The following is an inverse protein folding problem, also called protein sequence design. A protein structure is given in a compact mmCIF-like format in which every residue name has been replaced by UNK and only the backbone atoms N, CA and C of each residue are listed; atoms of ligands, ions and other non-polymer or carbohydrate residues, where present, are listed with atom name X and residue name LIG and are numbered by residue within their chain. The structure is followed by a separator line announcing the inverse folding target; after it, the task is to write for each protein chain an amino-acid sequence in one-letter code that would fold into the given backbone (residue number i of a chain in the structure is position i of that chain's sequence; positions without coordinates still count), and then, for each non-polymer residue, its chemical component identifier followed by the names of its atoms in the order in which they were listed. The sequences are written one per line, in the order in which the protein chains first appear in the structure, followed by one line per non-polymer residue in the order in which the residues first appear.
data_IF_061369007278
#
_entry.id   IF_061369007278
#
_cell.length_a   1.000
_cell.length_b   1.000
_cell.length_c   1.000
_cell.angle_alpha   90.00
_cell.angle_beta   90.00
_cell.angle_gamma   90.00
#
_symmetry.space_group_name_H-M   'P 1'
#
loop_
_entity.id
_entity.type
_entity.pdbx_description
1 polymer ?
#
# COMPACT_ATOMS: atom_id res chain seq x y z
N UNK A 1 -3.58 30.74 -25.30
CA UNK A 1 -3.16 29.41 -26.29
C UNK A 1 -2.30 28.56 -25.17
N UNK A 2 -2.93 27.31 -25.09
CA UNK A 2 -3.48 26.09 -24.56
C UNK A 2 -2.79 24.94 -25.54
N UNK A 3 -1.08 24.70 -24.67
CA UNK A 3 -0.22 24.30 -25.36
C UNK A 3 -0.96 22.47 -25.28
N UNK A 4 -1.52 21.66 -26.29
CA UNK A 4 -1.63 20.26 -26.30
C UNK A 4 -0.16 19.54 -26.44
N UNK A 5 -0.02 19.16 -25.96
CA UNK A 5 0.93 18.21 -25.44
C UNK A 5 0.49 16.32 -25.61
N UNK A 6 0.60 16.42 -27.00
CA UNK A 6 0.17 14.89 -27.56
C UNK A 6 1.03 13.90 -26.27
N UNK A 7 0.15 12.97 -26.00
CA UNK A 7 0.57 11.96 -25.06
C UNK A 7 1.63 10.97 -26.34
N UNK A 8 2.61 11.10 -26.51
CA UNK A 8 2.75 9.86 -27.49
C UNK A 8 2.23 8.33 -27.29
N UNK A 9 1.68 8.03 -28.39
CA UNK A 9 1.27 6.51 -27.87
C UNK A 9 2.68 5.52 -27.63
N UNK A 10 3.06 5.58 -26.25
CA UNK A 10 3.42 4.47 -26.22
C UNK A 10 2.94 2.83 -26.40
N UNK A 11 2.73 2.66 -27.44
CA UNK A 11 1.95 1.61 -28.30
C UNK A 11 3.10 0.53 -28.07
N UNK A 12 2.66 -0.74 -26.73
CA UNK A 12 3.94 -1.30 -26.42
C UNK A 12 4.29 -1.75 -24.95
N UNK A 13 3.77 -1.04 -24.32
CA UNK A 13 4.35 -1.35 -22.41
C UNK A 13 3.08 -1.62 -21.56
N UNK A 14 3.13 -3.10 -21.83
CA UNK A 14 2.15 -4.25 -20.98
C UNK A 14 1.63 -3.44 -20.01
N UNK A 15 0.67 -3.43 -19.32
CA UNK A 15 0.60 -2.46 -18.43
C UNK A 15 0.75 -3.26 -17.14
N UNK A 16 2.06 -2.69 -16.09
CA UNK A 16 2.09 -3.46 -14.94
C UNK A 16 2.49 -2.80 -13.61
N UNK A 17 1.79 -2.85 -12.39
CA UNK A 17 2.20 -2.21 -11.37
C UNK A 17 3.49 -2.21 -10.62
N UNK A 18 4.46 -3.23 -11.50
CA UNK A 18 5.97 -3.16 -10.89
C UNK A 18 6.80 -1.86 -10.63
N UNK A 19 6.46 -0.67 -11.60
CA UNK A 19 6.94 0.38 -11.58
C UNK A 19 6.44 0.88 -10.02
N UNK A 20 5.25 0.79 -9.56
CA UNK A 20 4.19 0.94 -8.46
C UNK A 20 5.46 0.39 -7.25
N UNK A 21 5.47 -1.18 -7.04
CA UNK A 21 5.98 -1.68 -6.18
C UNK A 21 7.64 -1.61 -6.28
N UNK A 22 7.93 -1.25 -7.17
CA UNK A 22 9.73 -0.99 -6.63
C UNK A 22 9.85 0.65 -6.05
N UNK A 23 9.38 1.42 -6.66
CA UNK A 23 8.62 3.29 -5.86
C UNK A 23 8.12 3.03 -4.61
N UNK A 24 7.61 2.18 -4.10
CA UNK A 24 6.78 1.63 -2.87
C UNK A 24 7.86 0.97 -1.98
N UNK A 25 8.94 0.05 -2.61
CA UNK A 25 9.09 -0.71 -2.10
C UNK A 25 9.82 -0.50 -0.30
N UNK A 26 10.16 0.49 -0.17
CA UNK A 26 10.82 0.33 1.27
C UNK A 26 9.69 1.25 2.52
N UNK A 27 8.94 1.74 1.43
CA UNK A 27 8.10 2.31 2.48
C UNK A 27 6.80 1.15 2.95
N UNK A 28 6.70 0.04 1.87
CA UNK A 28 6.31 -1.42 2.31
C UNK A 28 6.44 -2.19 3.51
N UNK A 29 8.33 -2.43 3.10
CA UNK A 29 8.69 -2.47 4.34
C UNK A 29 8.37 -2.07 5.62
N UNK A 30 8.45 -0.71 5.45
CA UNK A 30 8.13 -0.13 6.91
C UNK A 30 6.59 -0.18 7.55
N UNK A 31 5.63 -0.25 6.06
CA UNK A 31 4.36 -0.69 6.67
C UNK A 31 4.09 -1.89 7.21
N UNK A 32 4.91 -2.85 6.63
CA UNK A 32 4.32 -4.32 7.10
C UNK A 32 4.65 -4.53 8.62
N UNK A 33 6.40 -3.57 8.73
CA UNK A 33 6.65 -3.80 10.44
C UNK A 33 5.88 -2.93 11.38
N UNK A 34 4.72 -2.22 10.58
CA UNK A 34 3.80 -1.67 11.75
C UNK A 34 3.02 -2.56 11.79
N UNK A 35 2.40 -3.11 10.76
CA UNK A 35 1.12 -3.80 10.92
C UNK A 35 1.76 -4.97 11.72
N UNK A 36 2.89 -5.62 11.90
CA UNK A 36 3.02 -6.71 13.09
C UNK A 36 3.11 -6.27 14.25
N UNK A 37 3.92 -4.68 14.72
CA UNK A 37 3.55 -4.26 15.61
C UNK A 37 2.25 -3.75 15.91
N UNK A 38 1.46 -3.53 15.40
CA UNK A 38 -0.37 -3.68 16.20
C UNK A 38 -0.77 -4.34 16.15
N UNK A 39 -0.40 -5.54 15.69
CA UNK A 39 -1.18 -7.16 15.77
C UNK A 39 -0.93 -7.69 16.86
N UNK A 40 -0.18 -7.37 17.96
CA UNK A 40 0.37 -7.92 19.34
C UNK A 40 -0.92 -7.72 19.99
N UNK A 41 -1.18 -8.99 20.74
CA UNK A 41 -2.58 -8.99 21.19
C UNK A 41 -2.40 -10.37 22.29
N UNK A 42 -2.94 -10.41 23.83
CA UNK A 42 -3.49 -11.26 24.22
C UNK A 42 -4.35 -12.98 23.99
N UNK A 43 -4.84 -12.19 22.72
CA UNK A 43 -5.63 -13.08 21.35
C UNK A 43 -5.20 -13.58 20.87
N UNK A 44 -5.05 -14.83 20.75
CA UNK A 44 -3.95 -15.00 19.23
C UNK A 44 -4.68 -15.30 18.16
N UNK A 45 -6.09 -15.17 17.94
CA UNK A 45 -6.71 -14.75 16.85
C UNK A 45 -5.98 -13.88 16.40
N UNK A 46 -5.97 -12.34 16.78
CA UNK A 46 -5.61 -10.74 16.50
C UNK A 46 -3.95 -11.17 15.54
N UNK A 47 -3.27 -11.58 16.18
CA UNK A 47 -1.93 -12.06 15.43
C UNK A 47 -2.25 -12.92 14.39
N UNK A 48 -2.89 -14.25 14.24
CA UNK A 48 -3.16 -14.83 12.66
C UNK A 48 -3.75 -14.16 11.74
N UNK A 49 -4.51 -13.28 12.11
CA UNK A 49 -5.33 -12.35 11.17
C UNK A 49 -4.23 -11.36 10.10
N UNK A 50 -2.68 -10.56 11.57
CA UNK A 50 -2.14 -10.11 11.50
C UNK A 50 -1.35 -10.43 9.96
N UNK A 51 -0.73 -11.82 10.33
CA UNK A 51 -0.24 -12.61 9.73
C UNK A 51 -0.27 -12.89 8.01
N UNK A 52 -2.07 -13.68 8.36
CA UNK A 52 -2.80 -13.53 6.98
C UNK A 52 -2.48 -12.64 6.31
N UNK A 53 -2.57 -11.46 6.77
CA UNK A 53 -3.13 -10.26 6.37
C UNK A 53 -1.68 -9.78 5.27
N UNK A 54 -0.47 -10.14 5.74
CA UNK A 54 0.64 -9.71 5.18
C UNK A 54 1.12 -11.40 4.24
N UNK A 55 1.21 -12.38 4.32
CA UNK A 55 0.99 -13.58 4.36
C UNK A 55 0.48 -13.51 2.38
N UNK A 56 -1.29 -13.11 2.59
CA UNK A 56 -2.41 -12.98 1.63
C UNK A 56 -1.54 -12.05 0.09
N UNK A 57 -1.49 -12.89 -0.62
CA UNK A 57 -0.49 -12.69 -1.63
C UNK A 57 -1.43 -11.60 -2.60
N UNK A 58 -2.10 -10.62 -1.69
CA UNK A 58 -2.83 -9.31 -2.59
C UNK A 58 -2.07 -8.13 -2.62
N UNK A 59 -2.26 -7.29 -3.93
CA UNK A 59 -1.28 -6.72 -5.05
C UNK A 59 -1.01 -5.24 -3.74
N UNK A 60 -1.65 -5.40 -2.47
CA UNK A 60 -1.28 -4.47 -1.65
C UNK A 60 -1.50 -3.54 -2.26
N UNK A 61 -2.72 -2.85 -3.42
CA UNK A 61 -2.60 -1.36 -4.16
C UNK A 61 -3.18 -0.22 -3.28
N UNK A 62 -4.13 -0.62 -1.86
CA UNK A 62 -4.07 0.23 -1.53
C UNK A 62 -2.92 1.30 -0.69
N UNK A 63 -1.99 0.45 0.08
CA UNK A 63 -1.12 1.29 0.77
C UNK A 63 -0.09 1.81 -0.54
N UNK A 64 0.28 1.68 -1.18
CA UNK A 64 1.48 1.67 -2.27
C UNK A 64 0.73 2.91 -2.76
N UNK A 65 -0.54 2.94 -2.93
CA UNK A 65 -1.23 4.17 -3.46
C UNK A 65 -0.89 5.31 -2.13
N UNK A 66 -1.25 5.27 -1.31
CA UNK A 66 -0.86 5.88 -0.17
C UNK A 66 0.64 6.59 -0.33
N UNK A 67 1.41 5.90 -0.27
CA UNK A 67 2.68 5.94 -0.46
C UNK A 67 3.11 6.51 -1.43
N UNK A 68 3.32 6.30 -2.83
CA UNK A 68 3.62 7.28 -4.10
C UNK A 68 2.71 8.24 -4.09
N UNK A 69 1.26 8.63 -3.75
CA UNK A 69 0.86 9.84 -3.46
C UNK A 69 1.86 11.19 -2.30
N UNK A 70 1.71 10.79 -1.24
CA UNK A 70 3.07 10.98 -0.59
C UNK A 70 4.50 11.74 -1.26
N UNK A 71 4.76 10.81 -1.73
CA UNK A 71 6.36 10.62 -2.65
C UNK A 71 5.84 11.87 -3.63
N UNK A 72 4.68 11.97 -4.48
CA UNK A 72 4.35 12.65 -5.38
C UNK A 72 4.26 14.01 -5.43
N UNK A 73 3.94 14.18 -3.68
CA UNK A 73 4.13 15.70 -3.78
C UNK A 73 4.88 15.73 -2.46
N UNK A 74 5.73 15.25 -2.94
CA UNK A 74 7.16 15.75 -1.90
C UNK A 74 7.39 15.50 -0.22
N UNK A 75 6.23 14.64 0.61
CA UNK A 75 6.05 14.84 2.02
C UNK A 75 7.38 13.68 2.29
N UNK A 76 8.26 14.77 3.18
CA UNK A 76 9.02 14.00 4.08
C UNK A 76 9.33 13.70 5.46
N UNK A 77 8.03 13.64 6.23
CA UNK A 77 7.63 13.27 7.29
C UNK A 77 7.16 11.95 7.41
N UNK A 78 6.80 11.38 8.15
CA UNK A 78 6.57 9.92 8.36
C UNK A 78 5.19 9.08 8.30
N UNK A 79 3.98 10.36 8.52
CA UNK A 79 3.13 10.09 9.01
C UNK A 79 2.12 8.98 7.91
N UNK A 80 2.82 9.50 6.48
CA UNK A 80 2.31 8.48 5.07
C UNK A 80 2.49 6.92 5.69
N UNK A 81 3.29 6.87 6.33
CA UNK A 81 3.47 4.76 6.97
C UNK A 81 2.11 4.82 7.38
N UNK A 82 2.08 5.74 8.70
CA UNK A 82 0.99 4.98 9.42
C UNK A 82 -0.74 5.47 8.87
N UNK A 83 -0.72 6.10 7.81
CA UNK A 83 -1.96 6.60 7.21
C UNK A 83 -1.78 5.00 6.38
N UNK A 84 -1.33 4.61 5.25
CA UNK A 84 -1.31 3.58 4.52
C UNK A 84 -0.90 2.29 5.46
N UNK A 85 -1.01 1.98 6.44
CA UNK A 85 -0.92 1.16 7.98
C UNK A 85 -2.51 1.16 7.99
N UNK A 86 -3.31 2.45 8.36
CA UNK A 86 -4.69 2.30 8.84
C UNK A 86 -5.49 1.49 7.51
N UNK A 87 -5.27 2.68 6.15
CA UNK A 87 -6.07 2.32 4.79
C UNK A 87 -6.27 0.54 4.51
N UNK A 88 -5.10 -0.02 5.05
CA UNK A 88 -4.75 -1.35 4.84
C UNK A 88 -5.39 -1.90 5.76
N UNK A 89 -5.17 -2.04 7.13
CA UNK A 89 -6.31 -2.43 7.97
C UNK A 89 -8.21 -2.31 7.94
N UNK A 90 -7.98 -0.84 7.75
CA UNK A 90 -9.75 -0.83 7.37
C UNK A 90 -9.88 -1.76 6.16
N UNK A 91 -8.96 -2.07 5.15
CA UNK A 91 -9.48 -2.70 4.27
C UNK A 91 -9.30 -4.01 4.30
N UNK A 92 -8.53 -4.21 5.26
CA UNK A 92 -9.00 -5.82 6.07
C UNK A 92 -10.02 -6.24 6.29
N UNK A 93 -10.39 -5.47 7.63
CA UNK A 93 -11.60 -5.50 8.07
C UNK A 93 -13.11 -5.88 7.59
N UNK A 94 -12.71 -4.95 6.53
CA UNK A 94 -14.04 -4.94 5.18
C UNK A 94 -13.53 -6.55 4.55
N UNK A 95 -12.81 -6.95 4.22
CA UNK A 95 -12.62 -8.48 3.59
C UNK A 95 -13.20 -9.50 4.78
N UNK A 96 -12.42 -9.44 6.02
CA UNK A 96 -13.08 -10.27 7.44
C UNK A 96 -14.42 -10.45 7.51
N UNK A 97 -14.82 -9.15 6.90
CA UNK A 97 -17.02 -8.89 7.58
C UNK A 97 -17.52 -9.57 6.32
N UNK A 98 -16.95 -9.33 5.17
CA UNK A 98 -17.92 -9.58 4.02
C UNK A 98 -17.79 -10.43 3.78
N UNK A 99 -16.21 -11.71 3.65
CA UNK A 99 -16.40 -13.32 4.44
C UNK A 99 -16.93 -14.03 5.04
#
# INVERSE_FOLDING_TARGET
MGVVIPLEESKNKQASVKPLVDLTKSGMERVNQLILSKAGSDVQMIPEVANHLISSGGKRLRPMLTLATAAMFGYEGDHHIKLATSVEFMHTATLLHDD
#
